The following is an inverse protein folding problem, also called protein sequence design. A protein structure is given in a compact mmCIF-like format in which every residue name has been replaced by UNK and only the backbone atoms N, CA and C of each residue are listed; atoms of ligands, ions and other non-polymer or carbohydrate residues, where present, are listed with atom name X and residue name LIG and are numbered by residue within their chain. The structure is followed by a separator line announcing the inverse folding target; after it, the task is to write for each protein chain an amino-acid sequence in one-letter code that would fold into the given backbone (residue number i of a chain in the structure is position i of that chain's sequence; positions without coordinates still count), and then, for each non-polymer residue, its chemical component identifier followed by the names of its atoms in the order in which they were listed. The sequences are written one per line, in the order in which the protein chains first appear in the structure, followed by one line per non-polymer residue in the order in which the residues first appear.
data_IF_994255671270
#
_entry.id   IF_994255671270
#
_cell.length_a   1.000
_cell.length_b   1.000
_cell.length_c   1.000
_cell.angle_alpha   90.00
_cell.angle_beta   90.00
_cell.angle_gamma   90.00
#
_symmetry.space_group_name_H-M   'P 1'
#
loop_
_entity.id
_entity.type
_entity.pdbx_description
1 polymer ?
#
# COMPACT_ATOMS: atom_id res chain seq x y z
N UNK A 1 -9.91 -19.94 -13.11
CA UNK A 1 -10.83 -19.84 -12.63
C UNK A 1 -11.22 -18.72 -11.96
N UNK A 2 -12.39 -18.06 -12.22
CA UNK A 2 -12.42 -16.47 -11.38
C UNK A 2 -13.49 -17.25 -9.97
N UNK A 3 -13.02 -16.69 -8.88
CA UNK A 3 -13.77 -17.03 -8.21
C UNK A 3 -14.87 -15.81 -7.37
N UNK A 4 -14.09 -14.20 -7.41
CA UNK A 4 -15.46 -13.38 -6.92
C UNK A 4 -14.72 -12.07 -8.49
N UNK A 5 -15.76 -11.51 -8.62
CA UNK A 5 -15.68 -10.14 -9.37
C UNK A 5 -16.70 -8.89 -8.92
N UNK A 6 -15.78 -8.03 -8.48
CA UNK A 6 -16.73 -6.62 -7.58
C UNK A 6 -16.10 -5.55 -8.76
N UNK A 7 -16.93 -4.59 -8.91
CA UNK A 7 -16.90 -3.32 -9.88
C UNK A 7 -17.05 -2.31 -8.43
N UNK A 8 -16.33 -1.13 -8.56
CA UNK A 8 -16.33 0.01 -7.66
C UNK A 8 -16.47 1.14 -8.99
N UNK A 9 -16.40 2.25 -7.57
CA UNK A 9 -16.43 3.88 -8.96
C UNK A 9 -15.03 3.87 -9.23
N UNK A 10 -14.89 4.89 -10.05
CA UNK A 10 -13.49 4.98 -10.33
C UNK A 10 -12.73 6.22 -9.43
N UNK A 11 -13.67 6.83 -8.72
CA UNK A 11 -13.16 7.83 -7.99
C UNK A 11 -12.31 6.97 -6.37
N UNK A 12 -12.75 6.12 -5.99
CA UNK A 12 -11.83 5.56 -5.56
C UNK A 12 -10.19 4.19 -5.58
N UNK A 13 -9.48 4.34 -5.05
CA UNK A 13 -8.16 3.63 -5.07
C UNK A 13 -8.59 2.33 -5.01
N UNK A 14 -8.08 1.57 -5.63
CA UNK A 14 -8.05 0.01 -5.85
C UNK A 14 -7.54 -0.35 -4.37
N UNK A 15 -6.76 -0.03 -3.68
CA UNK A 15 -6.54 -0.55 -2.34
C UNK A 15 -7.39 -0.01 -0.87
N UNK A 16 -8.43 0.41 -1.71
CA UNK A 16 -9.20 0.37 -0.72
C UNK A 16 -10.11 -1.10 -0.85
N UNK A 17 -9.98 -1.48 -1.55
CA UNK A 17 -10.82 -2.53 -1.76
C UNK A 17 -10.10 -4.24 -1.71
N UNK A 18 -8.88 -4.10 -1.44
CA UNK A 18 -8.24 -5.36 -1.08
C UNK A 18 -8.55 -6.29 -0.25
N UNK A 19 -8.95 -6.08 1.25
CA UNK A 19 -9.21 -7.07 1.74
C UNK A 19 -10.35 -7.00 1.77
N UNK A 20 -11.39 -6.03 1.64
CA UNK A 20 -12.86 -6.83 1.31
C UNK A 20 -12.88 -8.36 0.27
N UNK A 21 -12.06 -7.91 -1.06
CA UNK A 21 -11.89 -8.81 -1.71
C UNK A 21 -11.33 -10.20 -1.18
N UNK A 22 -10.19 -10.25 -0.83
CA UNK A 22 -9.71 -10.97 0.23
C UNK A 22 -10.86 -11.83 0.88
N UNK A 23 -11.58 -11.12 1.80
CA UNK A 23 -12.66 -11.73 2.45
C UNK A 23 -13.54 -12.47 2.10
N UNK A 24 -14.34 -11.62 0.88
CA UNK A 24 -15.21 -12.43 0.02
C UNK A 24 -15.03 -13.83 -0.39
N UNK A 25 -13.37 -13.41 -1.14
CA UNK A 25 -13.00 -14.74 -1.94
C UNK A 25 -12.62 -15.48 -0.79
N UNK A 26 -11.83 -15.76 0.20
CA UNK A 26 -12.01 -16.50 1.41
C UNK A 26 -12.74 -16.89 2.25
N UNK A 27 -13.88 -16.13 1.94
CA UNK A 27 -15.29 -17.26 2.33
C UNK A 27 -15.85 -18.12 1.53
N UNK A 28 -15.86 -17.83 0.09
CA UNK A 28 -16.25 -18.51 -1.36
C UNK A 28 -15.30 -19.89 -1.02
N UNK A 29 -14.30 -19.70 -1.04
CA UNK A 29 -13.23 -21.08 -0.70
C UNK A 29 -13.51 -21.78 0.59
N UNK A 30 -14.12 -21.33 1.26
CA UNK A 30 -14.11 -21.53 2.47
C UNK A 30 -15.89 -22.68 2.64
N UNK A 31 -16.30 -22.20 1.44
CA UNK A 31 -17.49 -23.34 1.35
C UNK A 31 -17.19 -24.34 -0.05
N UNK A 32 -16.14 -24.36 -0.45
CA UNK A 32 -15.50 -25.38 -1.34
C UNK A 32 -14.48 -25.89 -0.68
N UNK A 33 -14.26 -25.85 0.11
CA UNK A 33 -13.29 -26.84 1.47
C UNK A 33 -12.23 -26.43 1.21
N UNK A 34 -11.74 -25.16 0.55
CA UNK A 34 -10.23 -24.24 -0.10
C UNK A 34 -9.87 -23.26 1.44
N UNK A 35 -8.08 -23.17 1.57
CA UNK A 35 -8.16 -22.70 1.96
C UNK A 35 -7.31 -21.57 1.60
N UNK A 36 -7.27 -20.06 1.99
CA UNK A 36 -6.41 -19.40 1.23
C UNK A 36 -5.36 -18.83 2.29
N UNK A 37 -3.90 -19.15 1.65
CA UNK A 37 -2.85 -18.73 2.13
C UNK A 37 -2.10 -18.15 1.56
N UNK A 38 -2.24 -17.82 0.13
CA UNK A 38 -1.21 -16.65 -0.12
C UNK A 38 -2.45 -15.31 -1.33
N UNK A 39 -1.89 -13.96 -0.97
CA UNK A 39 -2.55 -13.07 -1.97
C UNK A 39 -1.34 -12.68 -2.85
N UNK A 40 -1.64 -12.35 -4.14
CA UNK A 40 -0.59 -11.70 -5.17
C UNK A 40 -1.67 -10.66 -5.67
N UNK A 41 -1.38 -9.42 -5.71
CA UNK A 41 -1.50 -8.70 -6.22
C UNK A 41 -0.82 -7.33 -6.63
N UNK A 42 -1.64 -6.57 -8.12
CA UNK A 42 -0.37 -5.19 -8.45
C UNK A 42 -0.81 -4.25 -7.67
N UNK A 43 0.34 -3.66 -7.89
CA UNK A 43 1.06 -1.63 -7.19
C UNK A 43 -0.62 -1.11 -6.94
N UNK A 44 -1.74 -1.51 -7.72
CA UNK A 44 -2.56 -0.44 -7.31
C UNK A 44 -3.08 -0.66 -6.23
N UNK A 45 -2.93 -2.51 -5.70
CA UNK A 45 -3.35 -1.85 -4.04
C UNK A 45 -2.30 -1.83 -3.36
N UNK A 46 -1.28 -1.28 -3.61
CA UNK A 46 -0.52 -1.18 -2.21
C UNK A 46 -0.81 0.10 -1.83
N UNK A 47 -0.80 -0.46 0.01
CA UNK A 47 -1.02 0.22 1.11
C UNK A 47 0.00 -0.45 2.19
N UNK A 48 0.17 0.40 3.23
CA UNK A 48 0.89 -0.37 4.98
C UNK A 48 -0.94 -0.67 5.24
N UNK A 49 -1.86 -0.09 5.38
CA UNK A 49 -2.91 -1.07 5.93
C UNK A 49 -3.40 -1.68 5.05
N UNK A 50 -3.05 -2.70 4.14
CA UNK A 50 -3.35 -3.91 3.32
C UNK A 50 -2.67 -4.56 3.96
N UNK A 51 -1.15 -4.05 3.84
CA UNK A 51 0.21 -5.38 4.27
C UNK A 51 -0.14 -5.89 5.60
N UNK A 52 -0.24 -4.97 6.66
CA UNK A 52 -0.69 -5.05 7.82
C UNK A 52 -1.75 -6.15 8.07
N UNK A 53 -2.84 -5.57 7.37
CA UNK A 53 -4.20 -7.08 7.78
C UNK A 53 -3.82 -7.76 6.80
N UNK A 54 -3.13 -8.48 6.10
CA UNK A 54 -3.09 -9.50 5.19
C UNK A 54 -1.97 -10.38 6.43
N UNK A 55 -0.74 -9.72 6.88
CA UNK A 55 -0.22 -9.97 8.10
C UNK A 55 -0.87 -10.65 9.33
N UNK A 56 -1.88 -9.88 9.88
CA UNK A 56 -2.83 -9.97 10.45
C UNK A 56 -3.89 -10.85 10.33
N UNK A 57 -4.02 -11.38 9.48
CA UNK A 57 -4.91 -12.24 8.86
C UNK A 57 -4.37 -13.95 8.51
N UNK A 58 -2.56 -13.95 8.76
CA UNK A 58 -1.91 -15.04 8.28
C UNK A 58 -1.67 -15.19 7.16
N UNK A 59 -2.19 -14.15 6.03
CA UNK A 59 -1.86 -14.45 4.42
C UNK A 59 -0.51 -13.89 4.25
N UNK A 60 0.09 -14.71 3.62
CA UNK A 60 1.63 -14.46 3.22
C UNK A 60 0.77 -13.55 1.51
N UNK A 61 1.01 -12.18 1.88
CA UNK A 61 0.99 -10.91 0.62
C UNK A 61 2.10 -10.75 -0.32
N UNK A 62 1.96 -11.24 -1.16
CA UNK A 62 2.80 -10.65 -2.56
C UNK A 62 2.13 -9.37 -3.08
N UNK A 63 1.93 -8.13 -2.40
CA UNK A 63 1.66 -7.08 -3.33
C UNK A 63 2.48 -5.86 -3.83
N UNK A 64 2.63 -5.93 -5.08
CA UNK A 64 3.81 -4.92 -5.60
C UNK A 64 3.88 -4.01 -4.90
N UNK A 65 4.76 -3.75 -4.99
CA UNK A 65 4.89 -1.84 -4.52
C UNK A 65 4.69 -0.75 -5.18
N UNK A 66 3.54 0.19 -4.77
CA UNK A 66 3.32 1.69 -5.80
C UNK A 66 4.83 2.70 -4.92
N UNK A 67 5.56 2.74 -5.86
CA UNK A 67 6.69 3.97 -5.63
C UNK A 67 7.63 3.15 -4.27
N UNK A 68 8.40 3.91 -4.08
CA UNK A 68 9.69 3.71 -3.06
C UNK A 68 9.33 4.06 -1.83
N UNK A 69 9.54 3.25 -0.74
CA UNK A 69 9.12 3.89 0.95
C UNK A 69 10.62 3.78 1.25
N UNK A 70 10.88 5.46 0.90
CA UNK A 70 11.97 5.51 1.55
C UNK A 70 12.07 6.41 2.74
N UNK A 71 12.27 5.53 4.28
CA UNK A 71 12.48 6.20 5.64
C UNK A 71 14.18 7.44 5.67
N UNK A 72 15.02 7.11 4.93
CA UNK A 72 16.09 8.27 4.55
C UNK A 72 15.49 9.17 4.49
N UNK A 73 15.98 10.52 4.71
CA UNK A 73 16.19 12.30 4.37
C UNK A 73 17.65 12.49 4.19
N UNK A 74 18.00 13.03 3.26
CA UNK A 74 19.24 13.54 2.88
C UNK A 74 19.40 14.51 3.95
N UNK A 75 20.11 14.88 4.39
CA UNK A 75 20.36 15.19 5.70
C UNK A 75 20.23 15.22 7.10
N UNK A 76 19.52 14.04 7.48
CA UNK A 76 18.96 13.32 8.77
C UNK A 76 19.49 11.87 8.83
N UNK A 77 19.97 11.34 9.67
CA UNK A 77 20.31 10.03 10.53
C UNK A 77 19.14 9.70 11.29
N UNK A 78 18.43 8.75 11.12
CA UNK A 78 17.43 7.74 12.18
C UNK A 78 17.89 6.87 12.81
N UNK A 79 17.90 7.50 14.71
CA UNK A 79 18.50 6.11 15.41
C UNK A 79 17.46 5.57 15.60
N UNK A 80 17.18 4.03 15.59
CA UNK A 80 16.24 2.91 15.76
C UNK A 80 15.85 3.01 17.19
N UNK A 81 16.96 2.78 18.24
CA UNK A 81 16.66 2.77 19.66
C UNK A 81 16.31 3.96 20.21
N UNK A 82 16.43 5.01 19.85
CA UNK A 82 16.03 6.33 20.33
C UNK A 82 14.59 6.39 19.28
N UNK A 83 14.38 6.09 18.47
CA UNK A 83 13.38 6.60 17.27
C UNK A 83 13.04 7.69 17.19
N UNK A 84 14.45 8.35 17.50
CA UNK A 84 14.56 9.96 16.72
C UNK A 84 15.25 10.40 14.94
N UNK A 85 15.22 11.52 15.14
CA UNK A 85 16.29 11.72 13.88
C UNK A 85 17.21 12.66 14.04
N UNK A 86 18.46 13.02 13.80
CA UNK A 86 19.14 13.46 14.15
C UNK A 86 19.71 14.20 12.51
N UNK A 87 19.79 15.40 12.74
CA UNK A 87 19.63 16.64 11.40
C UNK A 87 21.94 16.61 11.61
N UNK A 88 21.98 17.28 10.32
CA UNK A 88 23.22 17.19 10.11
C UNK A 88 23.97 18.43 11.36
N UNK A 89 23.31 19.08 11.54
CA UNK A 89 23.87 20.24 12.75
C UNK A 89 23.41 19.63 13.89
N UNK A 90 23.12 18.15 13.85
CA UNK A 90 23.37 17.52 15.42
C UNK A 90 21.83 17.65 16.04
N UNK A 91 21.03 18.37 15.82
CA UNK A 91 19.64 18.73 15.89
C UNK A 91 18.67 17.70 16.09
N UNK A 92 18.19 17.47 17.31
CA UNK A 92 17.27 16.16 17.36
C UNK A 92 16.03 16.72 16.72
N UNK A 93 15.24 15.47 16.37
CA UNK A 93 14.01 15.68 16.12
C UNK A 93 13.23 14.21 17.04
N UNK A 94 12.18 14.85 17.47
CA UNK A 94 11.89 13.52 18.36
C UNK A 94 10.41 13.03 17.60
N UNK A 95 9.98 11.87 18.40
CA UNK A 95 8.51 11.59 17.82
C UNK A 95 7.69 11.89 18.59
N UNK A 96 6.60 12.40 17.82
CA UNK A 96 5.25 13.04 18.48
C UNK A 96 4.09 12.50 18.41
N UNK A 97 4.30 10.85 18.14
CA UNK A 97 3.69 9.78 18.14
C UNK A 97 2.74 10.07 16.73
N UNK A 98 1.68 9.05 16.74
CA UNK A 98 1.26 8.76 15.23
C UNK A 98 -0.12 9.52 15.46
N UNK A 99 -0.57 9.80 14.60
CA UNK A 99 -1.57 10.66 13.87
C UNK A 99 -1.91 10.79 12.61
N UNK A 100 -3.61 10.84 12.50
CA UNK A 100 -3.92 10.73 10.96
C UNK A 100 -3.87 12.00 10.40
N UNK A 101 -3.41 12.04 8.75
CA UNK A 101 -3.63 13.13 7.66
C UNK A 101 -3.65 12.59 6.73
N UNK A 102 -4.98 13.09 6.32
CA UNK A 102 -5.76 12.85 4.83
C UNK A 102 -5.82 11.42 5.12
N UNK A 103 -6.31 10.73 5.95
CA UNK A 103 -6.94 9.31 6.43
C UNK A 103 -5.85 8.51 6.46
N UNK A 104 -4.63 9.09 6.13
CA UNK A 104 -3.10 8.13 6.72
C UNK A 104 -2.69 8.10 8.07
N UNK A 105 -2.11 7.09 8.73
CA UNK A 105 -1.29 6.75 10.02
C UNK A 105 0.00 7.26 9.75
N UNK A 106 0.49 8.50 10.01
CA UNK A 106 1.47 8.59 10.33
C UNK A 106 2.55 9.14 11.33
N UNK A 107 3.73 8.29 11.44
CA UNK A 107 4.57 9.16 13.03
C UNK A 107 4.91 10.77 12.32
N UNK A 108 5.03 11.17 13.40
CA UNK A 108 5.45 12.96 13.17
C UNK A 108 6.86 13.04 14.15
N UNK A 109 7.65 13.33 13.37
CA UNK A 109 9.08 13.61 13.72
C UNK A 109 9.19 15.43 14.13
N UNK A 110 9.26 15.98 14.59
CA UNK A 110 9.65 17.75 15.20
C UNK A 110 10.98 17.81 15.69
N UNK A 111 11.47 19.04 15.81
CA UNK A 111 12.63 19.45 16.08
C UNK A 111 12.20 20.44 17.17
N UNK A 112 13.10 20.96 17.92
CA UNK A 112 12.68 22.06 19.01
C UNK A 112 12.69 23.46 17.96
N UNK A 113 12.06 24.22 18.02
CA UNK A 113 12.20 25.61 17.58
C UNK A 113 13.12 26.62 17.62
N UNK A 114 13.83 26.13 19.29
CA UNK A 114 14.96 27.44 19.54
C UNK A 114 16.72 26.58 18.96
N UNK A 115 16.17 24.97 18.70
CA UNK A 115 17.01 24.87 17.82
C UNK A 115 17.14 24.82 16.35
N UNK A 116 16.39 25.84 15.87
CA UNK A 116 15.79 25.90 14.28
C UNK A 116 16.27 27.24 14.43
N UNK A 117 15.99 28.37 15.23
CA UNK A 117 16.04 29.42 15.31
C UNK A 117 17.28 29.74 14.48
N UNK A 118 18.31 29.69 15.26
CA UNK A 118 19.83 30.45 14.56
C UNK A 118 20.25 29.54 13.96
N UNK A 119 20.13 28.52 13.28
CA UNK A 119 20.10 27.35 12.10
C UNK A 119 20.88 28.05 11.21
N UNK A 120 22.08 27.90 10.76
CA UNK A 120 22.95 28.26 9.27
C UNK A 120 22.12 27.92 8.09
N UNK A 121 21.68 26.79 8.09
CA UNK A 121 20.66 26.12 7.36
C UNK A 121 19.25 26.29 7.02
N UNK A 122 19.09 27.40 7.99
CA UNK A 122 17.30 27.43 8.34
C UNK A 122 16.27 27.04 6.92
N UNK A 123 16.96 28.45 6.63
CA UNK A 123 16.34 28.15 4.95
C UNK A 123 15.99 27.26 3.71
N UNK A 124 17.14 26.85 3.67
CA UNK A 124 16.93 25.63 3.01
C UNK A 124 16.34 24.45 3.23
N UNK A 125 16.56 24.20 4.76
CA UNK A 125 15.94 22.83 5.35
C UNK A 125 14.71 23.15 5.86
N UNK A 126 14.00 24.43 6.42
CA UNK A 126 12.57 24.52 6.96
C UNK A 126 12.11 25.92 6.61
N UNK A 127 12.67 26.60 5.83
CA UNK A 127 12.42 28.45 5.03
C UNK A 127 11.52 28.94 6.16
N UNK A 128 10.81 29.36 6.26
CA UNK A 128 9.89 30.16 6.72
C UNK A 128 9.15 29.52 8.44
N UNK A 129 9.24 28.32 8.29
CA UNK A 129 9.20 27.29 9.54
C UNK A 129 9.77 27.58 10.43
N UNK A 130 9.20 27.76 11.97
CA UNK A 130 9.62 27.90 13.06
C UNK A 130 10.38 26.81 13.55
N UNK A 131 10.74 25.40 12.94
CA UNK A 131 11.15 23.95 13.20
C UNK A 131 10.94 23.01 12.03
N UNK A 132 11.37 22.06 11.84
CA UNK A 132 11.58 21.47 10.83
C UNK A 132 10.81 20.22 11.50
N UNK A 133 9.76 19.73 10.44
CA UNK A 133 8.44 18.74 10.55
C UNK A 133 9.08 17.06 9.78
N UNK A 134 9.31 16.29 10.47
CA UNK A 134 9.10 15.12 9.06
C UNK A 134 7.97 14.18 9.61
N UNK A 135 7.10 13.41 8.24
CA UNK A 135 6.42 12.55 8.28
C UNK A 135 6.75 11.44 7.80
N UNK A 136 6.41 10.21 8.25
CA UNK A 136 6.76 8.88 7.98
C UNK A 136 5.50 8.09 8.13
N UNK A 137 4.87 6.99 7.17
CA UNK A 137 3.92 5.89 7.52
C UNK A 137 4.03 5.31 8.98
N UNK A 138 2.86 5.12 9.25
CA UNK A 138 3.10 4.29 10.61
C UNK A 138 3.24 2.83 10.14
N UNK A 139 3.04 2.42 9.10
CA UNK A 139 2.91 1.14 8.37
C UNK A 139 5.16 0.73 7.92
N UNK A 140 5.51 1.64 8.28
CA UNK A 140 7.26 1.25 7.94
C UNK A 140 7.45 0.20 7.70
N UNK A 141 7.56 -0.59 9.01
CA UNK A 141 7.96 -2.00 9.48
C UNK A 141 6.97 -3.31 8.08
N UNK A 142 5.85 -3.12 8.00
CA UNK A 142 4.95 -3.74 7.09
C UNK A 142 5.78 -3.41 5.76
N UNK A 143 5.90 -2.48 5.04
CA UNK A 143 6.56 -1.85 3.83
C UNK A 143 7.84 -2.65 3.60
N UNK A 144 8.57 -2.15 4.86
CA UNK A 144 10.01 -3.12 4.54
C UNK A 144 10.04 -4.85 4.98
N UNK A 145 8.80 -5.24 5.42
CA UNK A 145 8.65 -6.50 4.88
C UNK A 145 8.41 -6.86 3.88
N UNK A 146 7.58 -6.44 3.31
CA UNK A 146 6.84 -6.72 2.02
C UNK A 146 8.10 -6.56 0.78
N UNK A 147 9.17 -5.16 0.80
CA UNK A 147 9.77 -5.02 0.01
C UNK A 147 11.08 -6.69 0.08
N UNK A 148 11.34 -6.80 1.26
CA UNK A 148 12.28 -8.05 1.58
C UNK A 148 11.47 -9.40 0.72
N UNK A 149 10.29 -9.57 1.13
CA UNK A 149 9.73 -10.61 0.38
C UNK A 149 9.58 -10.23 -0.73
N UNK A 150 9.17 -9.73 -1.67
CA UNK A 150 8.99 -9.28 -3.13
C UNK A 150 10.40 -9.49 -3.70
N UNK A 151 11.59 -9.08 -2.87
CA UNK A 151 12.94 -8.97 -3.50
C UNK A 151 13.62 -10.86 -3.62
N UNK A 152 12.98 -11.42 -2.63
CA UNK A 152 13.31 -12.79 -2.35
C UNK A 152 13.16 -13.53 -3.82
N UNK A 153 13.76 -14.90 -3.77
CA UNK A 153 13.48 -15.80 -5.31
C UNK A 153 12.25 -16.19 -4.96
N UNK A 154 11.66 -16.28 -4.04
CA UNK A 154 10.16 -17.17 -3.97
C UNK A 154 9.45 -15.66 -4.50
N UNK A 155 9.66 -14.34 -3.70
CA UNK A 155 8.92 -13.20 -4.44
C UNK A 155 8.79 -13.09 -5.93
N UNK A 156 10.12 -13.33 -6.17
CA UNK A 156 10.35 -12.63 -8.19
C UNK A 156 9.37 -14.21 -8.58
N UNK A 157 9.62 -15.43 -8.32
CA UNK A 157 8.61 -16.48 -9.08
C UNK A 157 7.25 -16.10 -8.51
N UNK A 158 6.27 -15.74 -7.10
CA UNK A 158 4.91 -15.25 -7.14
C UNK A 158 4.54 -13.95 -8.29
N UNK A 159 5.49 -13.15 -8.61
CA UNK A 159 5.31 -11.51 -8.85
C UNK A 159 5.09 -12.54 -10.95
N UNK A 160 6.24 -13.55 -11.04
CA UNK A 160 5.75 -14.10 -12.32
C UNK A 160 4.77 -15.03 -12.56
N UNK A 161 4.07 -15.62 -11.70
CA UNK A 161 3.16 -16.23 -11.32
C UNK A 161 1.73 -15.34 -12.06
N UNK A 162 2.12 -14.27 -11.30
CA UNK A 162 0.44 -13.48 -11.43
C UNK A 162 0.35 -13.17 -12.55
N UNK A 163 1.32 -12.44 -13.31
CA UNK A 163 1.58 -12.46 -14.38
C UNK A 163 0.99 -13.35 -15.52
N UNK A 164 1.66 -14.35 -15.16
CA UNK A 164 1.21 -15.32 -16.46
C UNK A 164 0.28 -15.98 -16.15
N UNK A 165 -0.87 -15.64 -14.85
CA UNK A 165 -2.65 -16.37 -14.60
C UNK A 165 -3.09 -14.98 -14.57
N UNK A 166 -3.09 -14.09 -14.47
CA UNK A 166 -3.88 -12.51 -13.97
C UNK A 166 -4.06 -12.01 -15.26
N UNK A 167 -2.80 -11.33 -15.68
CA UNK A 167 -3.28 -10.71 -17.21
C UNK A 167 -3.94 -11.56 -18.59
N UNK A 168 -3.43 -12.40 -18.68
CA UNK A 168 -4.14 -13.27 -20.03
C UNK A 168 -5.56 -13.35 -19.54
N UNK A 169 -6.31 -13.50 -18.35
CA UNK A 169 -7.70 -13.63 -17.91
C UNK A 169 -7.96 -12.16 -18.14
N UNK A 170 -7.26 -10.91 -17.94
CA UNK A 170 -7.24 -9.54 -17.66
C UNK A 170 -7.54 -9.46 -19.33
N UNK A 171 -7.08 -9.57 -19.66
CA UNK A 171 -6.49 -9.53 -21.64
C UNK A 171 -8.11 -9.80 -22.33
N UNK A 172 -8.35 -11.41 -21.89
CA UNK A 172 -9.68 -11.81 -22.45
C UNK A 172 -10.84 -11.08 -22.21
N UNK A 173 -10.93 -10.60 -20.94
CA UNK A 173 -12.50 -9.82 -20.23
C UNK A 173 -12.20 -8.68 -21.46
N UNK A 174 -11.11 -7.53 -21.28
CA UNK A 174 -10.72 -6.88 -21.78
C UNK A 174 -11.23 -6.67 -23.62
N UNK A 175 -10.34 -7.55 -24.16
CA UNK A 175 -10.35 -7.59 -25.91
C UNK A 175 -11.78 -8.27 -26.48
N UNK A 176 -12.06 -9.49 -25.78
CA UNK A 176 -13.12 -10.22 -25.90
C UNK A 176 -14.57 -9.99 -25.65
N UNK A 177 -14.70 -9.23 -24.10
CA UNK A 177 -15.60 -9.11 -23.34
C UNK A 177 -16.14 -7.72 -23.33
N UNK A 178 -15.23 -6.94 -23.96
CA UNK A 178 -15.60 -5.33 -23.50
C UNK A 178 -15.04 -4.94 -22.34
N UNK A 179 -14.57 -5.15 -21.66
CA UNK A 179 -14.71 -4.82 -19.90
C UNK A 179 -14.08 -3.45 -20.04
N UNK A 180 -13.34 -2.98 -21.19
CA UNK A 180 -12.54 -1.27 -21.13
C UNK A 180 -13.19 -0.66 -20.70
N UNK A 181 -14.53 -0.64 -21.24
CA UNK A 181 -15.89 0.55 -21.38
C UNK A 181 -17.04 -0.50 -21.20
N UNK A 182 -17.25 0.13 -19.67
CA UNK A 182 -18.50 -0.73 -18.96
C UNK A 182 -19.79 0.33 -19.22
N UNK A 183 -20.73 0.23 -20.62
CA UNK A 183 -21.76 0.83 -20.67
C UNK A 183 -23.08 1.00 -20.14
N UNK A 184 -22.93 0.70 -18.54
CA UNK A 184 -24.02 0.78 -18.12
C UNK A 184 -24.21 1.93 -16.83
N UNK A 185 -25.31 1.85 -16.49
CA UNK A 185 -26.07 2.57 -15.64
C UNK A 185 -25.89 2.29 -13.84
N UNK A 186 -25.14 2.98 -13.14
CA UNK A 186 -24.93 2.65 -11.82
C UNK A 186 -23.82 0.87 -11.18
N UNK A 187 -24.21 1.23 -10.04
CA UNK A 187 -22.68 -0.18 -9.75
C UNK A 187 -23.35 -1.57 -9.87
N UNK A 188 -24.53 -1.77 -9.68
CA UNK A 188 -25.14 -3.32 -9.38
C UNK A 188 -25.43 -3.30 -11.32
N UNK A 189 -25.65 -2.64 -12.41
CA UNK A 189 -25.64 -3.19 -13.78
C UNK A 189 -24.39 -3.29 -14.31
N UNK A 190 -23.15 -2.59 -13.92
CA UNK A 190 -21.70 -2.78 -13.95
C UNK A 190 -21.33 -4.21 -13.34
N UNK A 191 -21.69 -4.69 -11.90
CA UNK A 191 -21.11 -6.08 -11.34
C UNK A 191 -22.05 -6.80 -11.85
N UNK A 192 -23.48 -6.84 -12.58
CA UNK A 192 -23.83 -7.53 -13.24
C UNK A 192 -23.01 -8.06 -14.94
N UNK A 193 -22.62 -6.85 -15.56
CA UNK A 193 -21.97 -6.87 -17.02
C UNK A 193 -20.81 -7.70 -16.44
N UNK A 194 -20.03 -7.26 -15.19
CA UNK A 194 -18.48 -8.17 -15.30
C UNK A 194 -19.11 -9.74 -14.89
N UNK A 195 -20.06 -9.90 -14.13
CA UNK A 195 -20.22 -11.50 -13.57
C UNK A 195 -20.74 -12.07 -14.99
N UNK A 196 -21.51 -11.18 -15.90
CA UNK A 196 -21.62 -12.01 -16.93
C UNK A 196 -20.38 -12.74 -17.77
N UNK A 197 -19.56 -11.76 -17.93
CA UNK A 197 -18.69 -11.50 -18.80
C UNK A 197 -17.60 -12.71 -18.33
N UNK A 198 -17.39 -12.91 -16.62
CA UNK A 198 -16.26 -13.85 -15.98
C UNK A 198 -16.66 -15.22 -15.61
N UNK A 199 -18.21 -15.48 -16.38
CA UNK A 199 -19.10 -16.59 -16.15
C UNK A 199 -18.71 -17.01 -17.58
N UNK A 200 -18.56 -16.33 -18.55
CA UNK A 200 -18.72 -16.54 -19.80
C UNK A 200 -16.92 -17.32 -20.29
#
# INVERSE_FOLDING_TARGET
VITHVQSDFADEKDSRHLIDIVRQTKQRLKELDRKMHKVLADGGFSSGFNYARLEAGNLEGYVSLYGQYNQQREGFTYDAEKDIYVCKQGKVLSNKGIKSDHGYLNFHYRSSATDCKNCPIKQSCCGKSPRKKMTFTAFRNHFNRMELRLNSPKGQRMKKLRMSTVEPVFGSLINYFGLDRINSKGKDAANKCMLMSAAA
#
